data_IF_739143323302
#
_entry.id   IF_739143323302
#
_cell.length_a   1.000
_cell.length_b   1.000
_cell.length_c   1.000
_cell.angle_alpha   90.00
_cell.angle_beta   90.00
_cell.angle_gamma   90.00
#
_symmetry.space_group_name_H-M   'P 1'
#
loop_
_entity.id
_entity.type
_entity.pdbx_description
1 polymer ?
#
# COMPACT_ATOMS: atom_id res chain seq x y z
N UNK A 1 3.68 0.71 13.88
CA UNK A 1 2.57 1.41 13.85
C UNK A 1 1.93 3.26 13.74
N UNK A 2 2.75 3.48 12.63
CA UNK A 2 2.65 4.39 12.15
C UNK A 2 1.04 4.34 10.93
N UNK A 3 0.32 5.33 10.50
CA UNK A 3 -0.55 4.54 9.48
C UNK A 3 -0.89 6.11 8.66
N UNK A 4 -1.18 5.89 7.60
CA UNK A 4 -1.96 7.26 6.80
C UNK A 4 -2.59 6.78 5.26
N UNK A 5 -3.06 7.87 5.31
CA UNK A 5 -4.58 7.94 4.19
C UNK A 5 -3.78 8.11 2.42
N UNK A 6 -3.71 7.09 1.56
CA UNK A 6 -3.34 7.61 0.10
C UNK A 6 -4.73 8.34 -0.74
N UNK A 7 -5.07 9.37 -0.87
CA UNK A 7 -6.07 9.85 -1.58
C UNK A 7 -5.75 8.95 -3.08
N UNK A 8 -7.24 9.12 -4.25
CA UNK A 8 -6.76 9.26 -5.74
C UNK A 8 -5.62 9.97 -6.12
N UNK A 9 -4.92 9.42 -6.77
CA UNK A 9 -3.47 9.94 -7.64
C UNK A 9 -2.49 10.27 -6.84
N UNK A 10 -2.67 10.07 -5.23
CA UNK A 10 -1.33 10.31 -4.10
C UNK A 10 -0.35 9.37 -4.05
N UNK A 11 0.92 9.45 -4.15
CA UNK A 11 1.80 8.19 -4.10
C UNK A 11 2.87 8.56 -2.57
N UNK A 12 3.06 7.45 -2.45
CA UNK A 12 4.15 7.76 -1.05
C UNK A 12 5.03 6.56 -1.05
N UNK A 13 6.71 7.12 -0.74
CA UNK A 13 7.36 6.27 -0.54
C UNK A 13 7.26 5.71 1.35
N UNK A 14 8.13 4.79 1.38
CA UNK A 14 8.39 4.15 2.49
C UNK A 14 9.59 3.24 2.81
N UNK A 15 10.08 4.08 3.64
CA UNK A 15 11.97 3.39 4.26
C UNK A 15 11.88 2.24 5.10
N UNK A 16 11.51 1.24 4.90
CA UNK A 16 11.59 -0.30 5.36
C UNK A 16 12.80 -0.20 6.24
N UNK A 17 13.01 0.77 7.57
CA UNK A 17 14.16 -0.07 8.28
C UNK A 17 13.97 -1.53 8.97
N UNK A 18 15.16 -2.47 8.17
CA UNK A 18 15.66 -3.07 8.53
C UNK A 18 15.11 -3.96 9.18
N UNK A 19 14.09 -5.20 9.00
CA UNK A 19 13.55 -6.27 9.18
C UNK A 19 12.43 -6.17 10.22
N UNK A 20 11.13 -6.77 9.74
CA UNK A 20 9.88 -7.07 9.82
C UNK A 20 8.91 -6.38 9.91
N UNK A 21 9.06 -5.42 9.45
CA UNK A 21 7.36 -4.59 9.28
C UNK A 21 6.98 -5.34 7.99
N UNK A 22 5.40 -5.35 8.70
CA UNK A 22 4.15 -5.57 7.60
C UNK A 22 3.66 -4.51 6.86
N UNK A 23 3.09 -4.24 5.40
CA UNK A 23 2.64 -3.11 5.36
C UNK A 23 1.01 -3.85 4.86
N UNK A 24 0.51 -3.43 5.72
CA UNK A 24 -1.02 -3.27 5.52
C UNK A 24 -1.86 -2.69 4.31
N UNK A 25 -2.71 -2.79 3.73
CA UNK A 25 -3.42 -1.73 2.87
C UNK A 25 -4.62 -2.26 2.76
N UNK A 26 -5.69 -1.31 3.27
CA UNK A 26 -6.95 -1.57 3.24
C UNK A 26 -8.13 -0.66 2.32
N UNK A 27 -8.73 -1.74 1.69
CA UNK A 27 -9.77 -0.34 1.30
C UNK A 27 -11.08 -0.59 2.20
N UNK A 28 -11.30 0.54 2.92
CA UNK A 28 -12.51 1.00 3.76
C UNK A 28 -13.71 1.58 3.07
N UNK A 29 -13.92 1.22 2.16
CA UNK A 29 -15.19 1.52 1.67
C UNK A 29 -15.88 0.46 1.04
N UNK A 30 -17.42 0.50 1.30
CA UNK A 30 -18.24 -0.36 1.42
C UNK A 30 -18.70 -0.89 -0.01
N UNK A 31 -17.89 0.20 -1.16
CA UNK A 31 -18.61 -0.08 -2.46
C UNK A 31 -17.30 0.85 -3.39
N UNK A 32 -16.97 -0.69 -4.76
CA UNK A 32 -16.15 0.08 -5.47
C UNK A 32 -14.60 -0.64 -5.11
N UNK A 33 -13.91 -0.72 -6.06
CA UNK A 33 -12.46 -1.32 -5.97
C UNK A 33 -11.67 -0.27 -5.67
N UNK A 34 -10.63 -0.28 -4.88
CA UNK A 34 -9.07 0.24 -4.91
C UNK A 34 -8.60 -0.31 -5.71
N UNK A 35 -7.37 0.80 -6.22
CA UNK A 35 -6.63 0.24 -7.34
C UNK A 35 -4.94 1.23 -7.01
N UNK A 36 -4.26 -0.14 -6.98
CA UNK A 36 -3.01 0.61 -6.52
C UNK A 36 -1.72 -0.26 -6.99
N UNK A 37 -0.66 0.88 -6.77
CA UNK A 37 0.55 -0.29 -7.73
C UNK A 37 1.50 -0.24 -6.53
N UNK A 38 2.41 -0.72 -6.05
CA UNK A 38 3.17 -0.94 -5.47
C UNK A 38 4.58 -1.70 -5.91
N UNK A 39 5.98 -1.08 -5.79
CA UNK A 39 7.32 -1.32 -6.11
C UNK A 39 8.10 -1.17 -4.67
N UNK A 40 8.87 -2.51 -4.43
CA UNK A 40 9.77 -2.66 -3.81
C UNK A 40 11.14 -2.27 -4.55
N UNK A 41 12.16 -1.46 -3.06
CA UNK A 41 13.57 -1.72 -3.87
C UNK A 41 13.65 -1.08 -5.14
N UNK A 42 12.77 0.26 -5.57
CA UNK A 42 12.77 0.86 -7.00
C UNK A 42 12.98 -0.23 -7.95
N UNK A 43 12.54 -0.86 -7.72
CA UNK A 43 11.60 -2.17 -9.66
C UNK A 43 10.60 -1.49 -9.54
N UNK A 44 9.76 -2.60 -10.70
CA UNK A 44 8.85 -2.06 -11.55
C UNK A 44 7.53 -2.10 -10.86
N UNK A 45 6.65 -1.24 -10.56
CA UNK A 45 5.67 -1.19 -10.07
C UNK A 45 4.61 -2.64 -10.59
N UNK A 46 4.30 -2.60 -9.79
CA UNK A 46 2.83 -4.12 -10.17
C UNK A 46 1.67 -3.35 -9.35
N UNK A 47 0.94 -3.26 -10.67
CA UNK A 47 -0.70 -3.06 -10.19
C UNK A 47 -1.40 -3.79 -9.20
N UNK A 48 -2.37 -3.94 -8.36
CA UNK A 48 -3.54 -4.63 -7.59
C UNK A 48 -4.25 -3.77 -7.64
N UNK A 49 -5.30 -4.68 -7.11
CA UNK A 49 -6.96 -4.15 -7.33
C UNK A 49 -7.83 -5.13 -5.38
N UNK A 50 -8.09 -4.02 -4.82
CA UNK A 50 -8.72 -4.64 -3.48
C UNK A 50 -10.14 -4.13 -3.63
N UNK A 51 -10.95 -5.32 -3.49
CA UNK A 51 -12.11 -5.49 -3.11
C UNK A 51 -12.81 -4.60 -1.79
N UNK A 52 -14.41 -3.94 -1.83
CA UNK A 52 -14.56 -3.39 -0.50
C UNK A 52 -14.57 -4.19 0.88
N UNK A 53 -13.71 -3.91 1.90
CA UNK A 53 -13.80 -3.94 2.79
C UNK A 53 -12.60 -5.02 3.09
N UNK A 54 -11.88 -4.92 1.71
CA UNK A 54 -10.39 -5.86 1.72
C UNK A 54 -8.97 -5.28 2.06
N UNK A 55 -8.24 -5.98 2.59
CA UNK A 55 -6.78 -6.03 3.01
C UNK A 55 -5.77 -6.40 2.40
N UNK A 56 -4.88 -5.76 1.73
CA UNK A 56 -3.86 -6.66 1.26
C UNK A 56 -2.34 -6.51 2.05
N UNK A 57 -1.44 -7.84 2.56
CA UNK A 57 -0.70 -7.35 3.29
C UNK A 57 0.30 -7.61 2.56
N UNK A 58 1.47 -7.43 2.84
CA UNK A 58 3.43 -7.29 2.36
C UNK A 58 4.02 -7.43 3.31
N UNK A 59 4.61 -8.59 3.23
CA UNK A 59 6.36 -8.20 4.22
C UNK A 59 7.19 -7.65 3.91
N UNK A 60 7.62 -6.82 4.46
CA UNK A 60 9.35 -5.88 4.04
C UNK A 60 10.31 -6.42 4.67
N UNK A 61 10.38 -7.61 5.02
CA UNK A 61 11.48 -8.02 5.99
C UNK A 61 13.00 -7.78 4.94
N UNK A 62 12.50 -8.26 3.66
CA UNK A 62 13.89 -8.29 2.71
C UNK A 62 13.72 -7.21 1.87
N UNK A 63 13.06 -6.32 2.36
CA UNK A 63 13.39 -5.14 1.08
C UNK A 63 13.52 -3.59 2.09
N UNK A 64 14.13 -2.78 0.96
CA UNK A 64 14.84 -1.23 1.98
C UNK A 64 13.44 -0.46 1.52
N UNK A 65 12.83 -0.29 0.70
CA UNK A 65 11.71 0.30 0.31
C UNK A 65 10.76 0.17 -0.28
N UNK A 66 9.93 0.75 0.39
CA UNK A 66 7.99 0.34 -0.90
C UNK A 66 7.60 1.52 -1.20
N UNK A 67 7.79 1.52 -2.61
CA UNK A 67 6.86 2.94 -3.18
C UNK A 67 5.26 2.44 -3.34
N UNK A 68 4.31 3.21 -2.91
CA UNK A 68 2.98 2.80 -3.39
C UNK A 68 2.57 3.88 -3.88
N UNK A 69 1.73 3.83 -5.14
CA UNK A 69 0.74 4.62 -5.59
C UNK A 69 -0.67 4.24 -5.74
N UNK A 70 -1.47 5.19 -5.28
CA UNK A 70 -2.67 5.24 -5.32
C UNK A 70 -3.23 5.74 -6.74
N UNK A 71 -3.62 4.41 -7.48
CA UNK A 71 -3.74 4.40 -9.53
C UNK A 71 -5.59 4.70 -9.26
N UNK A 72 -6.15 4.60 -8.38
CA UNK A 72 -7.47 4.39 -8.34
C UNK A 72 -8.36 5.52 -8.14
N UNK A 73 -9.53 5.78 -7.58
CA UNK A 73 -10.50 6.62 -7.31
C UNK A 73 -11.46 6.66 -5.92
N UNK A 74 -10.61 5.75 -5.15
CA UNK A 74 -10.87 5.39 -4.04
C UNK A 74 -9.62 5.54 -2.95
N UNK A 75 -10.10 5.85 -2.01
CA UNK A 75 -9.02 5.98 -0.53
C UNK A 75 -8.20 4.43 -0.24
N UNK A 76 -7.21 4.72 0.21
CA UNK A 76 -6.29 3.20 0.97
C UNK A 76 -6.09 4.01 1.96
N UNK A 77 -6.27 2.94 3.19
CA UNK A 77 -5.54 2.78 4.66
C UNK A 77 -4.85 2.07 4.41
N UNK A 78 -3.34 2.77 5.16
CA UNK A 78 -1.96 1.80 5.00
C UNK A 78 -1.79 2.25 6.07
N UNK A 79 -1.11 1.06 6.88
CA UNK A 79 -0.69 0.51 8.19
C UNK A 79 0.57 0.24 8.62
N UNK A 80 1.63 0.08 9.37
CA UNK A 80 2.67 -0.43 9.27
C UNK A 80 2.90 -0.64 11.02
N UNK A 81 3.30 -1.90 11.25
CA UNK A 81 3.12 -2.97 12.20
C UNK A 81 4.99 -2.76 12.66
#
# INVERSE_FOLDING_TARGET
>A
MASFILNPGDSRTVDTREGGDTLSLTNNHEDGEARYAIAFDQQTPTNHTLAPGTSANYDLADHETAALTNTGDLTIEVDFE
#
